data_IF_558768244070
#
_entry.id   IF_558768244070
#
_cell.length_a   1.000
_cell.length_b   1.000
_cell.length_c   1.000
_cell.angle_alpha   90.00
_cell.angle_beta   90.00
_cell.angle_gamma   90.00
#
_symmetry.space_group_name_H-M   'P 1'
#
loop_
_entity.id
_entity.type
_entity.pdbx_description
1 polymer ?
#
# COMPACT_ATOMS: atom_id res chain seq x y z
N UNK A 1 1.34 6.31 -15.97
CA UNK A 1 0.95 5.51 -14.74
C UNK A 1 0.07 6.01 -13.96
N UNK A 2 -1.38 5.36 -14.57
CA UNK A 2 -2.73 5.97 -13.27
C UNK A 2 -2.75 5.49 -11.94
N UNK A 3 -3.11 7.03 -11.37
CA UNK A 3 -3.25 6.55 -9.83
C UNK A 3 -5.23 6.41 -9.38
N UNK A 4 -5.38 5.35 -8.70
CA UNK A 4 -6.44 5.26 -7.77
C UNK A 4 -6.66 5.45 -6.12
N UNK A 5 -7.22 5.76 -6.23
CA UNK A 5 -7.52 6.18 -3.92
C UNK A 5 -8.66 5.12 -4.20
N UNK A 6 -8.99 5.17 -2.57
CA UNK A 6 -10.12 4.76 -2.19
C UNK A 6 -10.62 6.18 -1.39
N UNK A 7 -11.57 5.83 -0.74
CA UNK A 7 -12.14 6.54 -0.01
C UNK A 7 -11.52 6.32 1.43
N UNK A 8 -11.45 6.72 2.58
CA UNK A 8 -11.00 5.80 4.00
C UNK A 8 -11.34 5.15 4.46
N UNK A 9 -10.69 3.85 4.48
CA UNK A 9 -10.98 2.69 5.29
C UNK A 9 -10.79 2.00 6.48
N UNK A 10 -11.67 1.33 7.07
CA UNK A 10 -11.30 0.68 8.62
C UNK A 10 -10.13 0.14 8.46
N UNK A 11 -9.05 0.28 9.53
CA UNK A 11 -7.73 -0.72 9.63
C UNK A 11 -7.85 -1.96 9.04
N UNK A 12 -9.14 -3.03 9.31
CA UNK A 12 -9.25 -4.39 8.70
C UNK A 12 -9.34 -4.23 7.10
N UNK A 13 -10.21 -3.23 7.24
CA UNK A 13 -10.26 -3.54 5.33
C UNK A 13 -8.83 -2.73 4.63
N UNK A 14 -7.95 -1.86 5.34
CA UNK A 14 -6.53 -1.73 4.80
C UNK A 14 -5.69 -2.93 4.93
N UNK A 15 -5.88 -3.47 5.86
CA UNK A 15 -4.73 -4.98 6.33
C UNK A 15 -5.69 -5.73 4.93
N UNK A 16 -6.53 -6.08 4.39
CA UNK A 16 -7.35 -6.90 3.31
C UNK A 16 -7.02 -6.69 2.15
N UNK A 17 -6.54 -5.21 1.83
CA UNK A 17 -6.06 -4.39 0.54
C UNK A 17 -4.29 -4.87 0.41
N UNK A 18 -3.76 -4.85 1.77
CA UNK A 18 -2.45 -5.49 1.81
C UNK A 18 -2.16 -6.83 1.56
N UNK A 19 -3.24 -7.85 2.32
CA UNK A 19 -3.38 -9.15 1.91
C UNK A 19 -3.46 -9.15 0.22
N UNK A 20 -4.49 -8.57 -0.54
CA UNK A 20 -4.56 -8.60 -1.91
C UNK A 20 -3.72 -7.87 -2.41
N UNK A 21 -3.33 -7.00 -1.78
CA UNK A 21 -1.83 -6.62 -2.56
C UNK A 21 -0.31 -8.06 -3.26
N UNK A 22 0.02 -8.53 -1.85
CA UNK A 22 0.73 -9.29 -1.62
C UNK A 22 -0.19 -10.66 -2.73
N UNK A 23 -1.82 -10.74 -2.88
CA UNK A 23 -1.58 -11.68 -3.84
C UNK A 23 -1.15 -12.03 -5.50
N UNK A 24 -1.96 -10.11 -5.58
CA UNK A 24 -1.45 -9.83 -6.81
C UNK A 24 0.22 -10.37 -7.17
N UNK A 25 0.97 -9.61 -6.36
CA UNK A 25 2.57 -9.59 -7.06
C UNK A 25 2.74 -11.44 -6.77
N UNK A 26 2.24 -12.21 -5.57
CA UNK A 26 2.53 -13.50 -6.01
C UNK A 26 1.65 -14.14 -6.92
N UNK A 27 0.87 -14.04 -7.72
CA UNK A 27 0.22 -14.39 -9.18
C UNK A 27 0.86 -13.86 -10.28
N UNK A 28 1.55 -12.91 -9.72
CA UNK A 28 2.68 -11.83 -10.97
C UNK A 28 3.92 -12.79 -10.74
N UNK A 29 4.35 -13.64 -9.74
CA UNK A 29 5.79 -14.23 -9.76
C UNK A 29 6.47 -13.74 -9.31
N UNK A 30 6.65 -12.00 -8.58
CA UNK A 30 6.90 -11.26 -7.86
C UNK A 30 7.35 -11.72 -6.23
N UNK A 31 8.63 -12.23 -6.23
CA UNK A 31 8.81 -13.05 -4.64
C UNK A 31 9.64 -11.65 -3.74
N UNK A 32 9.27 -10.84 -4.25
CA UNK A 32 10.36 -9.18 -3.54
C UNK A 32 9.45 -8.47 -3.52
N UNK A 33 9.07 -7.05 -2.65
CA UNK A 33 8.68 -5.62 -2.44
C UNK A 33 9.83 -5.12 -1.54
N UNK A 34 9.39 -3.46 -1.53
CA UNK A 34 10.38 -2.89 -1.39
C UNK A 34 9.11 -2.10 -0.49
N UNK A 35 9.45 -1.77 0.79
CA UNK A 35 8.67 -1.38 2.23
C UNK A 35 9.47 0.28 2.16
N UNK A 36 9.02 1.23 2.63
CA UNK A 36 9.39 2.52 3.23
C UNK A 36 8.00 2.54 4.32
N UNK A 37 8.42 3.36 5.58
CA UNK A 37 7.47 4.10 6.39
C UNK A 37 7.65 6.03 6.02
N UNK A 38 6.42 6.00 6.17
CA UNK A 38 7.06 8.22 6.13
C UNK A 38 6.05 8.18 6.88
N UNK A 39 5.22 9.51 6.14
CA UNK A 39 4.21 10.67 7.60
C UNK A 39 3.70 9.76 8.67
N UNK A 40 3.66 10.86 9.65
CA UNK A 40 2.76 9.69 10.72
C UNK A 40 4.07 8.47 11.35
N UNK A 41 4.71 8.21 10.99
CA UNK A 41 5.49 7.16 11.38
C UNK A 41 6.43 7.55 12.83
N UNK A 42 6.57 6.65 13.88
CA UNK A 42 7.40 7.04 14.78
C UNK A 42 8.90 6.77 14.68
N UNK A 43 9.42 7.02 13.49
CA UNK A 43 10.87 7.55 13.04
C UNK A 43 11.68 8.91 13.15
N UNK A 44 12.71 9.53 13.12
CA UNK A 44 13.44 10.31 13.32
C UNK A 44 13.34 10.62 11.78
N UNK A 45 13.16 11.57 11.22
CA UNK A 45 13.29 11.82 9.90
C UNK A 45 14.20 11.78 8.47
N UNK A 46 15.38 11.10 9.34
CA UNK A 46 16.65 10.85 8.43
C UNK A 46 16.24 9.44 8.65
N UNK A 47 15.49 8.59 9.33
CA UNK A 47 15.11 6.67 8.83
C UNK A 47 13.89 7.16 8.21
N UNK A 48 12.92 7.80 8.01
CA UNK A 48 12.07 7.93 6.89
C UNK A 48 12.58 7.57 6.12
N UNK A 49 11.31 7.03 5.02
CA UNK A 49 12.02 6.70 3.87
C UNK A 49 13.06 6.02 3.08
N UNK A 50 13.44 5.17 3.96
CA UNK A 50 14.10 3.99 3.89
C UNK A 50 13.85 2.87 3.49
N UNK A 51 14.10 2.83 2.02
CA UNK A 51 14.11 1.30 1.16
C UNK A 51 14.27 -0.06 1.80
N UNK A 52 13.38 -0.94 1.99
CA UNK A 52 13.76 -2.27 3.28
C UNK A 52 12.95 -2.97 1.80
N UNK A 53 13.82 -4.10 1.49
CA UNK A 53 13.30 -5.07 0.67
C UNK A 53 13.21 -6.39 1.47
N UNK A 54 12.02 -6.36 1.49
CA UNK A 54 10.77 -7.60 2.32
C UNK A 54 10.38 -8.95 1.36
N UNK A 55 10.71 -10.01 1.70
CA UNK A 55 10.32 -10.92 0.92
C UNK A 55 8.51 -10.73 0.82
N UNK A 56 8.02 -11.25 -0.51
CA UNK A 56 6.36 -11.34 -0.38
C UNK A 56 5.33 -11.61 0.72
N UNK A 57 6.09 -12.68 1.20
CA UNK A 57 5.38 -13.56 1.92
C UNK A 57 5.59 -13.18 3.27
N UNK A 58 6.17 -12.18 3.81
CA UNK A 58 6.87 -11.69 4.72
C UNK A 58 6.77 -10.30 5.18
N UNK A 59 5.69 -9.43 4.22
CA UNK A 59 5.15 -8.15 4.16
C UNK A 59 4.26 -8.05 5.12
N UNK A 60 3.03 -8.97 5.17
CA UNK A 60 1.91 -8.57 6.03
C UNK A 60 2.59 -8.72 7.34
N UNK A 61 3.38 -9.52 7.97
CA UNK A 61 3.86 -9.38 9.04
C UNK A 61 4.99 -8.89 9.61
N UNK A 62 5.90 -8.14 8.77
CA UNK A 62 6.83 -6.85 8.46
C UNK A 62 5.59 -5.97 9.17
N UNK A 63 4.84 -5.24 8.48
CA UNK A 63 3.94 -4.48 9.12
C UNK A 63 3.07 -4.43 10.23
N UNK A 64 2.67 -5.51 10.64
CA UNK A 64 2.02 -5.98 11.69
C UNK A 64 3.22 -6.01 12.76
N UNK A 65 4.10 -6.43 12.72
CA UNK A 65 5.62 -6.28 13.62
C UNK A 65 6.17 -4.58 13.99
N UNK A 66 5.95 -4.05 13.03
CA UNK A 66 6.39 -2.61 13.01
C UNK A 66 5.16 -2.28 13.67
N UNK A 67 3.84 -2.09 13.56
CA UNK A 67 2.65 -1.61 14.31
C UNK A 67 3.20 -1.88 15.56
N UNK A 68 3.10 -3.63 16.25
CA UNK A 68 3.44 -3.73 17.18
C UNK A 68 4.23 -3.18 18.00
N UNK A 69 5.19 -2.80 17.30
CA UNK A 69 6.36 -1.88 17.71
C UNK A 69 6.33 -0.73 17.72
N UNK A 70 5.22 -0.26 17.89
CA UNK A 70 4.51 1.58 18.02
C UNK A 70 5.60 1.95 16.78
N UNK A 71 6.24 1.15 15.39
CA UNK A 71 7.03 2.19 14.82
C UNK A 71 5.82 3.00 13.13
N UNK A 72 4.61 1.89 13.72
CA UNK A 72 3.61 2.55 12.39
C UNK A 72 2.45 2.89 13.11
N UNK A 73 1.44 3.12 12.78
CA UNK A 73 0.23 2.76 12.99
C UNK A 73 -0.70 2.54 11.49
N UNK A 74 -1.19 1.54 11.28
CA UNK A 74 -1.73 1.59 9.79
C UNK A 74 -3.18 2.33 9.63
N UNK A 75 -3.12 3.21 8.53
CA UNK A 75 -4.36 3.70 8.49
C UNK A 75 -3.97 5.45 9.35
N UNK A 76 -2.71 5.68 10.04
CA UNK A 76 -2.71 6.53 10.28
C UNK A 76 -1.11 6.86 9.98
N UNK A 77 -0.25 5.81 9.85
CA UNK A 77 1.25 6.48 9.15
C UNK A 77 1.42 5.77 7.49
N UNK A 78 1.95 6.66 6.70
CA UNK A 78 2.31 6.41 5.75
C UNK A 78 3.04 4.86 4.91
N UNK A 79 2.48 4.23 5.07
CA UNK A 79 3.38 2.74 4.59
C UNK A 79 3.30 2.85 2.97
N UNK A 80 4.46 2.65 2.34
CA UNK A 80 4.79 2.38 1.00
C UNK A 80 5.17 0.84 0.29
N UNK A 81 4.65 0.38 -0.18
CA UNK A 81 5.61 -0.38 -0.97
C UNK A 81 5.49 -0.83 -2.78
N UNK A 82 6.45 -0.65 -3.09
CA UNK A 82 7.05 -0.41 -4.62
C UNK A 82 7.78 -1.81 -5.13
N UNK A 83 7.07 -2.21 -6.21
CA UNK A 83 7.94 -3.38 -7.00
C UNK A 83 7.23 -2.97 -8.67
N UNK A 84 8.30 -3.68 -9.22
CA UNK A 84 8.14 -4.03 -11.05
C UNK A 84 7.12 -2.70 -11.47
N UNK A 85 6.95 -1.39 -11.33
CA UNK A 85 6.54 -0.21 -11.59
C UNK A 85 4.73 -0.09 -10.41
N UNK A 86 4.48 -0.87 -9.88
CA UNK A 86 3.52 -1.28 -9.02
C UNK A 86 3.51 -0.20 -7.44
N UNK A 87 2.92 0.74 -7.40
CA UNK A 87 3.53 1.33 -6.27
C UNK A 87 2.16 0.90 -5.22
N UNK A 88 1.89 0.52 -4.29
CA UNK A 88 0.96 0.34 -3.02
C UNK A 88 0.73 1.22 -2.00
N UNK A 89 0.54 2.40 -1.44
CA UNK A 89 0.64 2.92 -0.36
C UNK A 89 -0.57 2.64 0.95
N UNK A 90 -0.12 2.47 1.67
CA UNK A 90 -1.39 2.63 3.26
C UNK A 90 -1.40 3.59 3.63
N UNK A 91 -2.42 4.55 3.50
CA UNK A 91 -2.06 6.50 3.53
C UNK A 91 -2.16 6.91 5.07
N UNK A 92 -1.67 7.75 5.54
CA UNK A 92 -1.56 8.08 6.94
C UNK A 92 -3.24 9.12 6.89
N UNK A 93 -3.91 8.94 5.69
CA UNK A 93 -5.20 9.64 5.59
C UNK A 93 -6.29 8.52 5.49
N UNK A 94 -6.13 7.25 6.09
CA UNK A 94 -6.56 5.90 5.71
C UNK A 94 -6.63 5.68 4.15
N UNK A 95 -6.92 6.14 3.56
CA UNK A 95 -7.00 5.39 2.33
C UNK A 95 -5.65 4.39 1.67
N UNK A 96 -6.08 3.58 0.73
CA UNK A 96 -5.14 2.91 -0.34
C UNK A 96 -5.10 3.48 -1.21
N UNK A 97 -3.61 4.10 -1.69
CA UNK A 97 -3.22 4.36 -2.81
C UNK A 97 -2.86 3.11 -3.78
N UNK A 98 -3.43 3.01 -4.99
CA UNK A 98 -2.64 2.49 -6.28
C UNK A 98 -2.04 2.83 -7.27
N UNK A 99 -1.03 2.41 -7.80
CA UNK A 99 -0.05 3.53 -8.68
C UNK A 99 0.62 2.79 -9.63
N UNK A 100 -0.07 2.11 -11.17
CA UNK A 100 0.70 1.48 -11.72
C UNK A 100 0.07 1.39 -13.62
N UNK A 101 0.60 0.82 -14.25
CA UNK A 101 -0.14 0.24 -15.69
C UNK A 101 -1.44 0.73 -15.69
N UNK A 102 -2.42 0.78 -16.48
CA UNK A 102 -3.50 1.24 -16.52
C UNK A 102 -4.42 -0.21 -16.46
N UNK A 103 -3.75 -1.53 -17.25
CA UNK A 103 -4.28 -2.90 -16.73
C UNK A 103 -4.00 -3.18 -15.20
N UNK A 104 -2.72 -2.93 -14.47
CA UNK A 104 -2.24 -3.45 -13.23
C UNK A 104 -3.45 -2.74 -12.55
N UNK A 105 -3.56 -1.18 -12.53
CA UNK A 105 -4.23 -0.29 -11.52
C UNK A 105 -6.01 -0.40 -11.91
N UNK A 106 -6.31 -1.01 -12.78
CA UNK A 106 -7.84 -1.48 -12.89
C UNK A 106 -8.46 -2.27 -12.00
N UNK A 107 -7.16 -3.35 -12.15
CA UNK A 107 -7.31 -5.18 -11.09
C UNK A 107 -7.85 -4.56 -9.58
N UNK A 108 -6.98 -3.71 -9.67
CA UNK A 108 -7.34 -2.56 -7.91
C UNK A 108 -8.92 -2.17 -8.01
N UNK A 109 -8.98 -1.23 -9.23
CA UNK A 109 -9.85 -0.08 -9.01
C UNK A 109 -11.14 -1.56 -9.07
N UNK A 110 -11.43 -2.07 -10.10
CA UNK A 110 -12.82 -2.86 -10.21
C UNK A 110 -12.92 -3.71 -8.62
N UNK A 111 -11.75 -4.50 -8.46
CA UNK A 111 -12.37 -5.51 -6.69
C UNK A 111 -12.78 -3.91 -6.11
N UNK A 112 -12.14 -3.29 -5.48
CA UNK A 112 -12.74 -1.99 -4.99
C UNK A 112 -14.36 -1.33 -5.28
N UNK A 113 -14.94 -1.69 -6.92
CA UNK A 113 -16.29 -0.86 -7.21
C UNK A 113 -16.98 -2.41 -6.33
N UNK A 114 -16.36 -3.39 -7.07
CA UNK A 114 -16.99 -4.75 -6.66
C UNK A 114 -17.25 -4.85 -5.01
N UNK A 115 -16.45 -4.49 -4.21
CA UNK A 115 -16.54 -4.34 -2.62
C UNK A 115 -17.64 -3.36 -2.44
N UNK A 116 -18.24 -2.38 -3.08
CA UNK A 116 -18.95 -1.04 -2.86
C UNK A 116 -18.35 -0.09 -2.49
N UNK A 117 -16.57 0.19 -2.41
CA UNK A 117 -15.90 1.69 -2.50
C UNK A 117 -16.03 2.46 -3.45
N UNK A 118 -15.96 4.00 -3.55
CA UNK A 118 -15.62 4.14 -4.32
C UNK A 118 -14.40 4.83 -4.99
N UNK A 119 -13.77 4.28 -5.50
CA UNK A 119 -12.48 4.62 -5.69
C UNK A 119 -12.29 5.87 -6.95
N UNK A 120 -11.33 6.63 -6.92
CA UNK A 120 -11.25 8.05 -7.83
C UNK A 120 -9.61 7.77 -8.48
N UNK A 121 -10.18 8.21 -9.61
CA UNK A 121 -8.54 8.48 -10.22
C UNK A 121 -7.77 9.85 -10.29
N UNK A 122 -6.44 10.04 -9.91
CA UNK A 122 -6.10 11.13 -9.64
C UNK A 122 -4.93 11.53 -10.64
N UNK A 123 -5.41 12.80 -11.13
CA UNK A 123 -4.69 13.45 -12.59
C UNK A 123 -3.68 13.81 -12.45
N UNK A 124 -2.17 13.69 -13.08
CA UNK A 124 -0.88 14.23 -12.66
C UNK A 124 -1.15 15.67 -12.85
N UNK A 125 -0.58 16.54 -12.06
CA UNK A 125 -0.45 17.11 -11.77
C UNK A 125 0.46 18.17 -13.00
N UNK A 126 -0.53 19.37 -14.18
CA UNK A 126 0.07 19.13 -15.28
C UNK A 126 1.52 20.50 -14.98
#
# INVERSE_FOLDING_TARGET
MIEYRTQPLETAALLEELSFYCQVLANKGIETTNIMFGWDSNLDIDDMWHEMSVPRKDVADFVLSAERAGTVIVGRSDIFMSTGGLEFTLCHESDVHIKATADAASEFSDRWKDMGYSPYAVQPST
#
